data_IF_218955746660
#
_entry.id   IF_218955746660
#
_cell.length_a   1.000
_cell.length_b   1.000
_cell.length_c   1.000
_cell.angle_alpha   90.00
_cell.angle_beta   90.00
_cell.angle_gamma   90.00
#
_symmetry.space_group_name_H-M   'P 1'
#
loop_
_entity.id
_entity.type
_entity.pdbx_description
1 polymer ?
#
# COMPACT_ATOMS: atom_id res chain seq x y z
N UNK A 1 7.62 27.55 -8.28
CA UNK A 1 6.58 26.59 -8.36
C UNK A 1 6.29 25.24 -9.35
N UNK A 2 6.82 25.18 -10.38
CA UNK A 2 7.40 23.85 -11.39
C UNK A 2 7.53 23.09 -10.53
N UNK A 3 8.45 23.24 -9.73
CA UNK A 3 9.26 22.11 -8.87
C UNK A 3 8.25 21.48 -7.67
N UNK A 4 7.35 21.95 -7.46
CA UNK A 4 6.43 21.22 -6.59
C UNK A 4 5.23 20.79 -6.92
N UNK A 5 4.67 20.85 -8.49
CA UNK A 5 4.30 19.89 -9.14
C UNK A 5 4.91 19.16 -9.18
N UNK A 6 6.07 18.54 -9.38
CA UNK A 6 6.61 17.50 -9.89
C UNK A 6 6.63 16.22 -8.79
N UNK A 7 7.06 16.54 -7.59
CA UNK A 7 6.92 15.62 -6.44
C UNK A 7 5.21 15.22 -6.13
N UNK A 8 4.38 16.13 -6.64
CA UNK A 8 2.54 15.93 -6.40
C UNK A 8 2.70 14.50 -6.71
N UNK A 9 2.41 14.79 -8.01
CA UNK A 9 2.30 13.87 -9.21
C UNK A 9 2.94 12.65 -9.17
N UNK A 10 4.42 12.72 -9.11
CA UNK A 10 5.31 11.53 -8.61
C UNK A 10 4.67 10.94 -7.46
N UNK A 11 4.38 11.63 -6.06
CA UNK A 11 3.80 11.16 -5.04
C UNK A 11 2.10 10.37 -5.59
N UNK A 12 1.23 11.25 -6.01
CA UNK A 12 -0.06 10.82 -6.25
C UNK A 12 0.37 9.02 -7.42
N UNK A 13 1.38 8.93 -8.42
CA UNK A 13 1.57 8.07 -9.45
C UNK A 13 2.10 6.23 -8.56
N UNK A 14 3.43 7.49 -7.06
CA UNK A 14 3.24 5.92 -6.14
C UNK A 14 2.17 5.53 -5.38
N UNK A 15 1.47 6.64 -4.77
CA UNK A 15 0.53 6.48 -3.92
C UNK A 15 -0.66 5.58 -4.70
N UNK A 16 -0.83 5.68 -5.77
CA UNK A 16 -1.64 4.85 -7.20
C UNK A 16 -1.66 3.73 -7.00
N UNK A 17 -0.52 2.99 -6.80
CA UNK A 17 0.12 1.63 -6.70
C UNK A 17 -0.83 0.75 -5.54
N UNK A 18 -1.78 0.02 -5.93
CA UNK A 18 -2.50 -0.91 -5.53
C UNK A 18 -3.69 0.36 -5.15
N UNK A 19 -4.14 1.61 -6.15
CA UNK A 19 -5.18 2.33 -5.67
C UNK A 19 -6.01 1.91 -6.63
N UNK A 20 -7.07 0.84 -6.31
CA UNK A 20 -8.42 0.87 -7.05
C UNK A 20 -9.88 1.68 -6.50
N UNK A 21 -9.59 2.88 -7.86
CA UNK A 21 -10.43 4.06 -7.75
C UNK A 21 -11.76 3.34 -7.61
N UNK A 22 -12.51 3.06 -6.68
CA UNK A 22 -13.71 2.99 -7.06
C UNK A 22 -14.50 4.16 -8.02
N UNK A 23 -14.57 3.91 -8.96
CA UNK A 23 -15.24 5.25 -9.55
C UNK A 23 -17.16 4.92 -8.86
N UNK A 24 -17.45 5.39 -7.78
CA UNK A 24 -18.79 5.78 -7.50
C UNK A 24 -20.04 5.88 -8.66
N UNK A 25 -20.57 4.97 -8.78
CA UNK A 25 -21.77 5.48 -10.03
C UNK A 25 -23.12 5.83 -9.40
N UNK A 26 -22.89 7.23 -9.69
CA UNK A 26 -24.02 7.96 -9.26
C UNK A 26 -25.13 6.67 -9.55
N UNK A 27 -26.15 6.34 -9.31
CA UNK A 27 -27.39 6.48 -9.36
C UNK A 27 -28.47 6.85 -8.44
N UNK A 28 -29.37 8.13 -9.01
CA UNK A 28 -30.50 8.70 -8.07
C UNK A 28 -31.29 7.94 -7.29
N UNK A 29 -31.97 8.32 -6.37
CA UNK A 29 -32.69 7.92 -5.29
C UNK A 29 -33.64 7.67 -6.34
N UNK A 30 -34.78 6.45 -5.66
CA UNK A 30 -36.20 6.31 -5.84
C UNK A 30 -36.68 5.02 -5.80
N UNK A 31 -36.95 4.27 -4.57
CA UNK A 31 -38.38 3.75 -4.63
C UNK A 31 -38.19 2.84 -3.19
N UNK A 32 -38.81 3.27 -2.49
CA UNK A 32 -39.40 3.12 -0.75
C UNK A 32 -40.29 1.50 -1.11
N UNK A 33 -39.32 0.43 -0.47
CA UNK A 33 -40.44 -0.77 -0.41
C UNK A 33 -39.62 -1.35 0.45
N UNK A 34 -40.67 -1.22 1.13
CA UNK A 34 -41.30 -2.45 2.91
C UNK A 34 -40.93 -3.32 2.64
N UNK A 35 -39.63 -4.20 3.10
CA UNK A 35 -39.44 -5.68 2.90
C UNK A 35 -39.06 -6.04 4.68
N UNK A 36 -39.98 -6.46 5.53
CA UNK A 36 -39.46 -8.23 6.21
C UNK A 36 -38.20 -8.29 6.33
N UNK A 37 -38.01 -8.33 8.38
CA UNK A 37 -36.84 -8.68 9.21
C UNK A 37 -37.09 -10.14 8.46
N UNK A 38 -36.11 -10.84 7.88
CA UNK A 38 -35.59 -12.15 7.43
C UNK A 38 -34.81 -12.43 8.72
N UNK A 39 -34.78 -12.93 9.83
CA UNK A 39 -34.26 -13.49 10.71
C UNK A 39 -33.55 -14.14 9.99
N UNK A 40 -32.08 -13.96 9.49
CA UNK A 40 -31.37 -15.41 9.10
C UNK A 40 -30.32 -14.68 10.54
N UNK A 41 -30.04 -16.15 11.51
CA UNK A 41 -28.79 -15.95 12.03
C UNK A 41 -27.68 -15.75 11.52
N UNK A 42 -26.67 -14.76 11.56
CA UNK A 42 -25.07 -14.42 11.51
C UNK A 42 -24.86 -15.35 11.47
N UNK A 43 -24.03 -16.49 9.91
CA UNK A 43 -23.10 -17.26 9.67
C UNK A 43 -21.91 -17.22 10.52
N UNK A 44 -22.00 -17.92 11.81
CA UNK A 44 -20.29 -17.22 12.38
C UNK A 44 -19.36 -17.29 11.36
N UNK A 45 -18.59 -16.21 11.12
CA UNK A 45 -17.85 -16.36 10.27
C UNK A 45 -16.70 -17.33 11.33
N UNK A 46 -16.20 -18.44 10.28
CA UNK A 46 -15.88 -19.30 10.94
C UNK A 46 -14.31 -18.85 11.66
N UNK A 47 -14.21 -18.87 13.05
CA UNK A 47 -13.05 -18.26 13.62
C UNK A 47 -11.63 -19.07 13.12
N UNK A 48 -11.17 -17.95 12.21
CA UNK A 48 -9.76 -18.68 12.04
C UNK A 48 -8.83 -18.61 13.27
N UNK A 49 -7.81 -19.43 13.44
CA UNK A 49 -6.58 -20.08 14.47
C UNK A 49 -6.33 -18.65 14.74
N UNK A 50 -5.69 -17.93 15.85
CA UNK A 50 -5.14 -17.09 15.52
C UNK A 50 -3.84 -16.92 15.35
N UNK A 51 -2.87 -18.10 15.26
CA UNK A 51 -1.90 -18.33 14.83
C UNK A 51 -1.85 -18.00 12.94
N UNK A 52 -2.79 -18.37 12.27
CA UNK A 52 -3.34 -18.13 10.81
C UNK A 52 -3.61 -16.73 11.05
N UNK A 53 -4.02 -15.59 11.25
CA UNK A 53 -4.04 -14.03 11.82
C UNK A 53 -3.13 -13.65 11.83
N UNK A 54 -2.13 -13.92 12.55
CA UNK A 54 -0.76 -13.85 12.69
C UNK A 54 0.13 -14.00 11.41
N UNK A 55 0.24 -14.91 10.65
CA UNK A 55 0.91 -15.38 9.73
C UNK A 55 0.17 -14.36 8.64
N UNK A 56 -0.82 -14.02 8.34
CA UNK A 56 -1.94 -13.66 7.32
C UNK A 56 -1.08 -12.05 7.55
N UNK A 57 -1.11 -11.07 8.63
CA UNK A 57 -0.62 -9.99 9.17
C UNK A 57 1.14 -10.02 8.76
N UNK A 58 1.85 -11.04 9.29
CA UNK A 58 3.18 -10.91 8.73
C UNK A 58 3.82 -11.14 6.96
N UNK A 59 2.65 -11.64 6.53
CA UNK A 59 2.58 -11.95 5.09
C UNK A 59 2.50 -10.49 4.35
N UNK A 60 1.33 -9.80 4.64
CA UNK A 60 0.91 -8.76 4.89
C UNK A 60 1.70 -7.25 4.89
N UNK A 61 2.23 -7.54 5.76
CA UNK A 61 3.32 -6.07 6.15
C UNK A 61 4.64 -6.32 5.29
N UNK A 62 5.47 -7.76 4.61
CA UNK A 62 5.98 -7.83 3.93
C UNK A 62 5.92 -7.35 2.67
N UNK A 63 4.60 -8.32 2.35
CA UNK A 63 4.36 -7.29 0.93
C UNK A 63 4.40 -5.65 0.61
N UNK A 64 3.73 -5.05 1.71
CA UNK A 64 3.66 -3.47 1.72
C UNK A 64 5.18 -2.86 1.93
N UNK A 65 6.25 -3.53 2.49
CA UNK A 65 7.18 -3.54 2.98
C UNK A 65 8.62 -3.77 0.96
N UNK A 66 7.93 -4.31 0.82
CA UNK A 66 8.38 -4.80 -1.33
C UNK A 66 8.04 -3.52 -2.39
N UNK A 67 7.36 -2.68 -2.09
CA UNK A 67 6.41 -1.28 -2.07
C UNK A 67 7.86 -0.33 -3.69
N UNK A 68 9.28 -0.27 -2.03
CA UNK A 68 10.33 0.18 -3.05
C UNK A 68 11.05 -0.66 -4.11
N UNK A 69 10.97 -2.14 -3.53
CA UNK A 69 11.71 -2.85 -4.65
C UNK A 69 10.52 -2.76 -5.78
N UNK A 70 9.48 -3.26 -6.15
CA UNK A 70 8.73 -2.98 -6.95
C UNK A 70 8.84 -1.61 -7.76
N UNK A 71 8.99 -0.36 -7.08
CA UNK A 71 9.12 0.61 -7.78
C UNK A 71 10.22 1.19 -8.56
N UNK A 72 11.39 0.36 -8.28
CA UNK A 72 12.90 0.13 -8.58
C UNK A 72 12.92 -0.78 -9.84
N UNK A 73 12.06 -2.10 -9.83
CA UNK A 73 12.10 -3.39 -10.98
C UNK A 73 12.25 -2.47 -12.27
N UNK A 74 12.65 -3.11 -13.39
CA UNK A 74 12.47 -3.15 -14.53
C UNK A 74 10.99 -3.50 -14.95
N UNK A 75 10.46 -3.50 -16.02
CA UNK A 75 8.98 -4.12 -16.12
C UNK A 75 8.99 -5.70 -16.05
N UNK A 76 10.02 -6.34 -16.68
CA UNK A 76 9.92 -8.32 -16.48
C UNK A 76 9.89 -8.04 -14.52
N UNK A 77 10.99 -8.24 -14.04
CA UNK A 77 11.55 -8.08 -12.78
C UNK A 77 10.34 -7.45 -11.82
N UNK A 78 9.22 -6.38 -11.97
CA UNK A 78 8.08 -5.91 -11.88
C UNK A 78 7.28 -7.06 -11.18
N UNK A 79 6.55 -7.78 -12.73
CA UNK A 79 5.68 -8.73 -12.72
C UNK A 79 6.00 -9.72 -11.67
N UNK A 80 7.18 -10.52 -11.91
CA UNK A 80 7.61 -11.57 -11.58
C UNK A 80 7.73 -11.21 -9.84
N UNK A 81 8.21 -10.22 -9.22
CA UNK A 81 8.06 -9.80 -7.91
C UNK A 81 6.48 -9.56 -7.82
N UNK A 82 5.76 -8.88 -8.19
CA UNK A 82 4.17 -9.08 -7.51
C UNK A 82 3.72 -10.54 -7.44
N UNK A 83 4.21 -10.84 -8.69
CA UNK A 83 3.55 -12.14 -8.60
C UNK A 83 3.95 -13.11 -7.87
N UNK A 84 5.05 -12.60 -7.08
CA UNK A 84 5.76 -13.48 -5.57
C UNK A 84 4.78 -13.72 -4.76
N UNK A 85 4.00 -12.21 -4.24
CA UNK A 85 3.16 -12.37 -3.01
C UNK A 85 1.34 -12.03 -3.41
N UNK A 86 1.17 -12.03 -4.19
CA UNK A 86 0.00 -12.16 -5.01
C UNK A 86 -0.57 -13.61 -5.29
N UNK A 87 -2.12 -13.55 -5.72
CA UNK A 87 -2.91 -15.10 -5.71
C UNK A 87 -2.76 -15.04 -7.48
N UNK A 88 -2.58 -15.81 -8.16
CA UNK A 88 -2.71 -16.35 -9.67
C UNK A 88 -3.90 -15.70 -10.21
N UNK A 89 -4.69 -15.25 -9.41
CA UNK A 89 -5.72 -14.42 -10.14
C UNK A 89 -5.55 -12.97 -9.81
N UNK A 90 -4.87 -12.60 -8.76
CA UNK A 90 -4.87 -10.93 -8.50
C UNK A 90 -3.74 -10.32 -9.58
N UNK A 91 -2.64 -11.48 -9.01
CA UNK A 91 -1.23 -10.64 -9.28
C UNK A 91 -1.21 -9.86 -10.96
N UNK A 92 -1.78 -10.64 -11.94
CA UNK A 92 -1.77 -9.77 -13.21
C UNK A 92 -2.40 -8.81 -13.07
N UNK A 93 -3.13 -8.64 -12.16
CA UNK A 93 -4.00 -6.81 -12.28
C UNK A 93 -3.36 -6.05 -11.46
N UNK A 94 -2.80 -6.66 -10.45
CA UNK A 94 -1.60 -6.04 -9.61
C UNK A 94 -0.22 -5.21 -10.52
N UNK A 95 -0.20 -6.10 -11.18
CA UNK A 95 1.29 -5.55 -11.82
C UNK A 95 1.01 -5.02 -13.11
N UNK A 96 -0.51 -5.43 -14.04
CA UNK A 96 -0.46 -4.23 -15.28
C UNK A 96 -0.62 -2.81 -14.27
N UNK A 97 -1.67 -2.56 -13.32
CA UNK A 97 -1.95 -1.01 -12.41
C UNK A 97 -0.73 -0.76 -12.16
N UNK A 98 0.03 -1.62 -11.26
CA UNK A 98 1.54 -0.83 -11.23
C UNK A 98 2.90 -1.15 -12.31
N UNK A 99 2.28 -0.99 -13.02
CA UNK A 99 2.94 -0.73 -14.07
C UNK A 99 2.78 0.07 -14.91
N UNK A 100 1.14 0.77 -15.06
CA UNK A 100 1.03 2.04 -15.38
C UNK A 100 1.17 2.96 -14.42
N UNK A 101 0.78 3.03 -13.32
CA UNK A 101 1.50 4.09 -12.41
C UNK A 101 3.05 4.44 -12.63
N UNK A 102 3.97 3.39 -12.38
CA UNK A 102 4.88 3.45 -12.31
C UNK A 102 5.52 4.00 -13.81
N UNK A 103 4.97 3.50 -15.22
CA UNK A 103 5.27 4.44 -16.54
C UNK A 103 4.82 5.99 -16.22
N UNK A 104 3.97 6.13 -15.63
CA UNK A 104 3.27 7.65 -15.64
C UNK A 104 4.23 8.48 -14.68
N UNK A 105 4.58 7.93 -13.75
CA UNK A 105 5.50 8.34 -12.84
C UNK A 105 7.50 8.66 -13.27
N UNK A 106 7.83 7.65 -14.37
CA UNK A 106 8.78 7.79 -15.28
C UNK A 106 8.70 8.89 -16.31
N UNK A 107 7.47 8.89 -16.54
CA UNK A 107 7.43 9.63 -17.69
C UNK A 107 7.22 11.46 -17.01
N UNK A 108 6.58 11.38 -16.37
CA UNK A 108 6.49 12.64 -15.51
C UNK A 108 8.13 13.02 -15.20
N UNK A 109 8.80 12.12 -14.45
CA UNK A 109 10.12 12.44 -14.06
C UNK A 109 10.75 12.94 -15.18
N UNK A 110 11.01 12.03 -16.50
CA UNK A 110 11.43 12.49 -17.43
C UNK A 110 11.00 13.88 -18.21
N UNK A 111 9.89 14.34 -18.30
CA UNK A 111 9.60 15.82 -18.58
C UNK A 111 9.93 16.68 -18.20
N UNK A 112 10.24 16.62 -16.59
CA UNK A 112 11.35 17.37 -15.38
C UNK A 112 12.57 17.26 -15.64
N UNK A 113 13.87 16.56 -16.25
CA UNK A 113 14.63 16.36 -15.96
C UNK A 113 15.49 15.69 -14.98
N UNK A 114 14.46 15.25 -14.30
CA UNK A 114 15.23 13.80 -13.30
C UNK A 114 15.51 12.67 -13.77
N UNK A 115 16.50 12.30 -13.55
CA UNK A 115 17.09 10.43 -13.88
C UNK A 115 16.16 10.18 -13.16
N UNK A 116 15.32 8.93 -13.72
CA UNK A 116 14.87 8.09 -12.18
C UNK A 116 15.91 6.97 -11.11
N UNK A 117 17.31 6.70 -11.66
CA UNK A 117 17.82 6.25 -10.89
C UNK A 117 18.45 7.02 -9.62
N UNK A 118 18.19 8.68 -9.53
CA UNK A 118 18.35 9.57 -8.64
C UNK A 118 17.06 9.79 -7.73
N UNK A 119 16.10 8.56 -7.90
CA UNK A 119 14.47 8.62 -7.37
C UNK A 119 14.62 7.71 -6.26
N UNK A 120 14.53 8.15 -5.11
CA UNK A 120 14.09 7.54 -3.77
C UNK A 120 12.71 6.96 -3.45
N UNK A 121 12.25 5.43 -3.52
CA UNK A 121 11.54 5.60 -2.78
C UNK A 121 11.27 4.40 -1.69
N UNK A 122 10.71 5.14 -0.47
CA UNK A 122 10.83 4.04 0.56
C UNK A 122 9.42 3.44 0.84
N UNK A 123 8.70 2.58 1.50
CA UNK A 123 7.52 2.46 2.18
C UNK A 123 7.86 1.60 3.62
N UNK A 124 7.24 2.20 4.40
CA UNK A 124 7.64 2.05 5.92
C UNK A 124 6.48 1.26 6.40
N UNK A 125 5.73 0.12 6.62
CA UNK A 125 4.97 -0.48 7.48
C UNK A 125 5.28 -0.10 8.90
N UNK A 126 4.31 0.72 9.36
CA UNK A 126 4.50 1.56 10.95
C UNK A 126 3.60 0.26 11.89
N UNK A 127 2.22 -0.25 11.30
CA UNK A 127 1.36 -0.91 12.09
C UNK A 127 0.61 -1.75 11.18
N UNK A 128 0.27 -2.71 12.08
CA UNK A 128 -0.95 -3.74 10.87
C UNK A 128 -1.62 -4.57 12.00
N UNK A 129 -2.95 -4.50 11.52
CA UNK A 129 -3.94 -5.14 12.18
C UNK A 129 -4.79 -6.92 11.67
N UNK A 130 -4.71 -7.47 12.03
CA UNK A 130 -5.89 -8.80 11.37
C UNK A 130 -6.91 -8.68 11.35
N UNK A 131 -7.91 -8.89 10.66
CA UNK A 131 -9.04 -9.62 11.22
C UNK A 131 -9.71 -10.59 10.25
N UNK A 132 -10.75 -11.86 11.37
CA UNK A 132 -10.80 -12.77 9.78
C UNK A 132 -11.88 -12.13 8.76
N UNK A 133 -11.68 -12.57 8.04
CA UNK A 133 -13.18 -12.25 6.51
C UNK A 133 -13.80 -13.31 6.36
N UNK A 134 -14.71 -13.12 5.05
CA UNK A 134 -15.36 -14.59 5.15
C UNK A 134 -14.70 -15.54 4.16
N UNK A 135 -13.68 -14.96 3.01
CA UNK A 135 -12.71 -15.47 2.12
C UNK A 135 -11.34 -15.86 2.55
N UNK A 136 -11.03 -15.13 3.85
CA UNK A 136 -9.52 -15.77 4.20
C UNK A 136 -9.23 -14.14 5.36
N UNK A 137 -8.23 -13.31 5.22
CA UNK A 137 -8.02 -12.13 6.64
C UNK A 137 -7.70 -11.16 5.47
N UNK A 138 -8.38 -10.18 6.02
CA UNK A 138 -8.21 -8.68 5.74
C UNK A 138 -7.05 -8.35 6.86
N UNK A 139 -5.97 -7.32 6.12
CA UNK A 139 -5.07 -6.99 6.93
C UNK A 139 -4.97 -5.56 6.72
N UNK A 140 -5.51 -4.70 7.75
CA UNK A 140 -4.82 -3.01 7.39
C UNK A 140 -3.13 -3.23 8.05
N UNK A 141 -2.70 -2.53 7.19
CA UNK A 141 -1.35 -1.89 7.36
C UNK A 141 -1.52 -0.67 7.58
N UNK A 142 -0.75 0.40 8.52
CA UNK A 142 -0.37 1.50 8.29
C UNK A 142 1.07 1.60 7.82
N UNK A 143 1.29 2.95 6.32
CA UNK A 143 2.26 3.16 6.06
C UNK A 143 2.91 4.11 5.95
N UNK A 144 4.12 4.36 5.77
CA UNK A 144 4.36 6.05 5.52
C UNK A 144 5.27 5.66 4.02
N UNK A 145 4.64 5.95 2.85
CA UNK A 145 5.14 6.07 1.70
C UNK A 145 6.32 7.30 1.48
N UNK A 146 7.50 7.65 1.58
CA UNK A 146 7.86 8.63 1.29
C UNK A 146 9.11 8.51 -0.60
N UNK A 147 9.03 9.34 -0.74
CA UNK A 147 9.45 9.68 -2.40
C UNK A 147 10.64 11.35 -2.37
N UNK A 148 11.83 10.93 -2.32
CA UNK A 148 12.83 12.14 -2.71
C UNK A 148 13.58 11.71 -3.81
N UNK A 149 14.34 12.86 -4.16
CA UNK A 149 15.25 13.26 -5.00
C UNK A 149 16.36 14.16 -4.73
N UNK A 150 17.75 13.78 -4.33
CA UNK A 150 18.41 14.37 -3.84
C UNK A 150 19.49 15.72 -4.26
N UNK A 151 19.30 16.51 -3.41
CA UNK A 151 19.34 17.76 -4.36
C UNK A 151 18.36 18.71 -4.83
N UNK A 152 17.17 18.23 -4.79
CA UNK A 152 16.17 18.62 -5.65
C UNK A 152 15.01 19.43 -4.59
N UNK A 153 15.16 18.93 -3.54
CA UNK A 153 14.02 19.50 -2.52
C UNK A 153 13.92 18.53 -0.76
N UNK A 154 13.43 19.07 -0.18
CA UNK A 154 12.53 17.73 0.87
C UNK A 154 11.88 17.03 -0.03
N UNK A 155 11.92 15.59 0.35
CA UNK A 155 11.05 14.79 0.47
C UNK A 155 9.44 14.77 0.66
N UNK A 156 8.98 14.20 0.12
CA UNK A 156 7.54 13.89 0.19
C UNK A 156 6.90 12.35 0.69
N UNK A 157 6.44 13.00 1.67
CA UNK A 157 5.48 11.66 2.64
C UNK A 157 3.78 11.12 2.21
N UNK A 158 3.56 10.31 2.14
CA UNK A 158 1.87 10.25 1.97
C UNK A 158 1.59 8.63 3.42
N UNK A 159 1.28 9.28 4.07
CA UNK A 159 0.55 8.49 5.13
C UNK A 159 -0.64 7.42 4.27
N UNK A 160 -0.48 6.28 4.72
CA UNK A 160 -1.56 5.50 3.88
C UNK A 160 -1.89 4.54 4.81
N UNK A 161 -3.23 4.00 4.73
CA UNK A 161 -3.53 2.48 5.19
C UNK A 161 -3.85 1.99 3.98
N UNK A 162 -2.82 0.78 4.22
CA UNK A 162 -3.15 -0.46 2.59
C UNK A 162 -4.00 -1.22 3.64
N UNK A 163 -4.90 -1.66 2.74
CA UNK A 163 -5.65 -2.85 2.86
C UNK A 163 -5.54 -3.86 1.72
N UNK A 164 -5.17 -5.27 2.73
CA UNK A 164 -5.00 -6.56 1.95
C UNK A 164 -6.24 -7.08 2.49
N UNK A 165 -6.71 -7.88 1.12
CA UNK A 165 -7.34 -8.96 1.06
C UNK A 165 -6.36 -10.30 1.34
N UNK A 166 -5.79 -11.42 2.49
CA UNK A 166 -5.30 -12.57 1.89
C UNK A 166 -5.95 -13.48 2.11
N UNK A 167 -5.54 -14.20 1.11
CA UNK A 167 -6.43 -16.00 1.01
C UNK A 167 -5.12 -16.98 1.04
N UNK A 168 -5.01 -18.29 1.57
CA UNK A 168 -3.60 -19.13 1.84
C UNK A 168 -4.10 -20.10 0.78
N UNK A 169 -3.12 -19.81 -0.34
CA UNK A 169 -2.66 -20.74 -1.53
C UNK A 169 -1.46 -21.48 -1.10
N UNK A 170 -1.70 -23.08 -1.37
CA UNK A 170 -0.24 -23.90 -1.20
C UNK A 170 0.19 -23.48 0.15
N UNK A 171 -0.04 -23.39 1.12
CA UNK A 171 0.47 -23.45 2.33
C UNK A 171 0.82 -21.67 2.53
N UNK A 172 0.89 -20.93 1.94
CA UNK A 172 1.34 -19.51 1.88
C UNK A 172 0.01 -18.81 1.68
N UNK A 173 0.23 -17.54 2.55
CA UNK A 173 -0.47 -16.27 2.59
C UNK A 173 -0.11 -15.47 1.18
N UNK A 174 -0.95 -15.46 0.54
CA UNK A 174 -0.94 -14.43 -0.18
C UNK A 174 -2.64 -13.31 -0.95
N UNK A 175 -1.54 -11.86 -1.38
CA UNK A 175 -2.34 -10.68 -1.52
C UNK A 175 -3.01 -11.38 -2.79
N UNK A 176 -4.59 -11.57 -2.22
CA UNK A 176 -6.26 -11.54 -3.24
C UNK A 176 -6.72 -10.07 -3.57
N UNK A 177 -6.57 -9.20 -3.12
CA UNK A 177 -6.74 -7.84 -3.21
C UNK A 177 -5.56 -6.88 -2.52
N UNK A 178 -5.66 -5.29 -3.02
CA UNK A 178 -4.62 -4.26 -2.79
C UNK A 178 -5.39 -3.39 -3.08
N UNK A 179 -5.50 -2.25 -1.87
CA UNK A 179 -6.52 -0.90 -1.77
C UNK A 179 -5.68 -0.26 -0.91
N UNK A 180 -5.09 1.03 -0.83
CA UNK A 180 -5.08 1.93 -0.28
C UNK A 180 -5.69 3.29 0.23
N UNK A 181 -5.84 4.04 1.09
CA UNK A 181 -6.31 5.57 1.13
C UNK A 181 -5.30 6.23 2.07
N UNK A 182 -5.47 7.30 1.92
CA UNK A 182 -5.32 8.51 2.61
C UNK A 182 -5.49 8.21 4.19
N UNK A 183 -3.86 7.95 4.88
CA UNK A 183 -4.01 8.26 6.68
C UNK A 183 -3.74 9.30 7.02
N UNK A 184 -4.32 9.17 8.96
CA UNK A 184 -4.18 10.26 9.43
C UNK A 184 -2.13 10.23 9.32
N UNK A 185 -1.80 11.77 9.34
CA UNK A 185 -0.62 12.49 9.16
C UNK A 185 -0.13 12.61 10.62
N UNK A 186 0.54 11.93 11.31
CA UNK A 186 1.29 12.10 12.97
C UNK A 186 1.39 13.72 12.65
N UNK A 187 1.31 14.47 13.80
CA UNK A 187 1.67 15.94 14.06
C UNK A 187 2.97 15.32 14.64
N UNK A 188 4.38 16.31 13.86
CA UNK A 188 5.65 15.73 15.01
C UNK A 188 5.35 16.70 15.94
N UNK A 189 6.36 16.28 16.85
CA UNK A 189 6.47 17.17 18.37
C UNK A 189 6.77 18.48 18.17
N UNK A 190 6.30 19.33 18.72
CA UNK A 190 6.27 20.60 18.70
C UNK A 190 7.72 21.00 18.60
N UNK A 191 8.64 20.37 19.19
CA UNK A 191 10.26 20.61 19.21
C UNK A 191 10.87 19.65 18.20
N UNK A 192 10.52 19.00 17.62
CA UNK A 192 10.96 18.39 16.01
C UNK A 192 11.60 19.20 15.03
N UNK A 193 13.12 18.99 15.00
CA UNK A 193 13.92 19.65 14.41
C UNK A 193 14.76 18.69 13.40
N UNK A 194 14.30 18.81 11.90
CA UNK A 194 15.25 18.15 11.08
C UNK A 194 16.22 18.57 10.05
N UNK A 195 17.28 18.25 10.13
CA UNK A 195 18.62 19.05 9.68
C UNK A 195 18.65 19.12 8.14
N UNK A 196 18.30 17.90 7.06
CA UNK A 196 17.75 17.62 6.02
C UNK A 196 16.57 17.07 5.51
N UNK A 197 17.22 16.94 4.23
CA UNK A 197 16.00 15.45 3.77
C UNK A 197 16.56 14.09 3.64
N UNK A 198 17.61 13.61 4.08
CA UNK A 198 18.08 12.97 4.18
C UNK A 198 18.05 12.38 5.54
N UNK A 199 18.38 12.88 6.74
CA UNK A 199 17.77 12.62 8.16
C UNK A 199 16.26 12.51 8.04
N UNK A 200 15.31 12.70 7.31
CA UNK A 200 13.79 12.35 6.92
C UNK A 200 14.26 10.97 6.44
N UNK A 201 15.00 10.63 5.41
CA UNK A 201 14.98 9.26 4.80
C UNK A 201 15.77 8.29 5.56
N UNK A 202 16.51 8.52 7.30
CA UNK A 202 17.19 7.48 7.51
C UNK A 202 16.89 6.19 7.89
N UNK A 203 16.03 6.64 9.24
CA UNK A 203 14.48 6.48 9.09
C UNK A 203 14.15 7.48 10.21
N UNK A 204 12.70 7.46 10.35
CA UNK A 204 11.78 8.61 10.83
C UNK A 204 11.69 6.70 12.20
N UNK A 205 12.42 7.32 13.51
CA UNK A 205 12.47 7.07 14.12
C UNK A 205 11.17 6.35 15.10
N UNK A 206 10.17 5.55 14.45
CA UNK A 206 9.55 4.60 14.52
C UNK A 206 9.76 2.95 14.46
N UNK A 207 10.04 2.18 15.42
CA UNK A 207 10.22 0.59 15.34
C UNK A 207 9.20 0.19 13.99
N UNK A 208 10.12 -0.34 13.07
CA UNK A 208 9.13 -1.27 11.93
C UNK A 208 8.11 -2.40 12.71
N UNK A 209 7.18 -2.65 12.15
CA UNK A 209 6.15 -3.33 12.72
C UNK A 209 7.32 -4.84 11.85
N UNK A 210 7.62 -5.23 13.45
CA UNK A 210 8.80 -6.83 12.99
C UNK A 210 7.55 -7.47 13.08
N UNK A 211 7.92 -8.72 11.89
CA UNK A 211 7.54 -9.64 11.67
C UNK A 211 7.51 -10.52 13.09
N UNK A 212 6.61 -11.56 13.55
CA UNK A 212 7.51 -12.05 14.94
C UNK A 212 8.24 -12.96 14.31
N UNK A 213 9.32 -12.63 15.11
CA UNK A 213 10.36 -14.01 15.54
C UNK A 213 10.35 -14.86 15.83
N UNK A 214 9.35 -16.41 15.20
CA UNK A 214 9.17 -17.11 15.90
C UNK A 214 10.51 -18.23 16.56
N UNK A 215 10.89 -18.08 18.02
CA UNK A 215 11.77 -18.45 18.41
C UNK A 215 11.32 -20.33 18.61
#
# INVERSE_FOLDING_TARGET
>A
MRRLTVFLAVLAAVAAIGVVVSRAGSHESGETTTATVDQREPRSASAQPADDLEAARDAAVAAVALTDDVARAGFISRRELIESFTTPSYGPTLANETSEAVTAMLLDLGERDVDPADLHVVEQPISARAEASADGVRVSVWSVLIVAVPGTGPGRQVWRTVTLDMVKVGGRWLVDHWSSEPGPTPSPAAEAAFDDAKAFVEPLGWPPATPSVVR
#
